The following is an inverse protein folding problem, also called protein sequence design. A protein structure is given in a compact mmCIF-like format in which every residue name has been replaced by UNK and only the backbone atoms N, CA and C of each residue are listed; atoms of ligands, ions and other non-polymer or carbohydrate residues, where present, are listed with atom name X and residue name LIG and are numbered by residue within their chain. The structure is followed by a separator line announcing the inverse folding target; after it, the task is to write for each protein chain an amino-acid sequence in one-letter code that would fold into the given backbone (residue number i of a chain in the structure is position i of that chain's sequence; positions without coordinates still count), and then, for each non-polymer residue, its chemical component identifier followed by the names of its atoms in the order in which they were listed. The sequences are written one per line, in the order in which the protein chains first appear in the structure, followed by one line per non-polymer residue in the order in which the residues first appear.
data_IF_132816750928
#
_entry.id   IF_132816750928
#
_cell.length_a   1.000
_cell.length_b   1.000
_cell.length_c   1.000
_cell.angle_alpha   90.00
_cell.angle_beta   90.00
_cell.angle_gamma   90.00
#
_symmetry.space_group_name_H-M   'P 1'
#
loop_
_entity.id
_entity.type
_entity.pdbx_description
1 polymer ?
#
# COMPACT_ATOMS: atom_id res chain seq x y z
N UNK A 1 -0.47 12.29 -0.94
CA UNK A 1 0.34 11.58 -1.57
C UNK A 1 0.93 11.78 -3.12
N UNK A 2 1.84 10.98 -3.35
CA UNK A 2 2.27 10.96 -4.68
C UNK A 2 0.88 10.38 -5.49
N UNK A 3 0.63 10.79 -6.82
CA UNK A 3 -0.12 10.67 -7.60
C UNK A 3 0.44 9.07 -8.52
N UNK A 4 -0.77 8.22 -8.57
CA UNK A 4 -0.62 6.78 -8.92
C UNK A 4 -1.19 6.80 -10.32
N UNK A 5 -0.57 6.68 -11.63
CA UNK A 5 -1.36 6.48 -12.63
C UNK A 5 -0.85 5.16 -13.19
N UNK A 6 0.39 4.48 -13.29
CA UNK A 6 0.85 3.49 -13.29
C UNK A 6 2.04 2.99 -13.07
N UNK A 7 2.66 1.86 -12.80
CA UNK A 7 3.82 1.53 -12.13
C UNK A 7 4.25 0.24 -12.44
N UNK A 8 5.63 -0.05 -13.31
CA UNK A 8 6.56 -1.01 -13.59
C UNK A 8 7.68 -1.49 -13.02
N UNK A 9 7.50 -2.40 -12.66
CA UNK A 9 8.45 -3.26 -11.84
C UNK A 9 8.90 -4.54 -11.49
N UNK A 10 9.65 -5.44 -10.53
CA UNK A 10 9.82 -6.49 -10.83
C UNK A 10 9.06 -7.01 -9.22
N UNK A 11 8.41 -8.10 -9.52
CA UNK A 11 7.20 -8.79 -8.43
C UNK A 11 8.37 -9.34 -7.46
N UNK A 12 7.80 -9.45 -6.00
CA UNK A 12 8.34 -10.15 -4.85
C UNK A 12 7.57 -11.50 -4.57
N UNK A 13 7.97 -12.99 -4.53
CA UNK A 13 6.60 -13.74 -4.48
C UNK A 13 6.46 -14.39 -3.40
N UNK A 14 5.94 -13.46 -2.32
CA UNK A 14 5.36 -13.99 -1.02
C UNK A 14 4.14 -15.37 -1.32
N UNK A 15 4.71 -16.34 -0.85
CA UNK A 15 3.84 -17.29 -0.78
C UNK A 15 3.23 -17.90 0.63
N UNK A 16 2.94 -16.86 0.99
CA UNK A 16 2.19 -17.09 2.35
C UNK A 16 0.65 -16.23 2.28
N UNK A 17 -0.16 -16.90 2.65
CA UNK A 17 -1.66 -16.88 2.96
C UNK A 17 -2.03 -16.59 4.42
N UNK A 18 -2.75 -16.18 4.78
CA UNK A 18 -3.06 -15.44 6.37
C UNK A 18 -2.39 -14.56 6.99
N UNK A 19 -1.51 -13.68 6.67
CA UNK A 19 -0.97 -12.84 7.03
C UNK A 19 -1.29 -11.56 7.63
N UNK A 20 -1.15 -11.54 8.87
CA UNK A 20 -1.89 -10.61 9.69
C UNK A 20 -0.52 -9.37 9.91
N UNK A 21 -1.27 -8.46 10.36
CA UNK A 21 -0.49 -7.03 10.57
C UNK A 21 0.77 -7.15 11.72
N UNK A 22 0.82 -8.27 12.96
CA UNK A 22 1.57 -8.61 13.64
C UNK A 22 2.64 -8.90 12.92
N UNK A 23 2.64 -10.01 11.67
CA UNK A 23 3.63 -10.23 10.84
C UNK A 23 4.36 -9.52 9.78
N UNK A 24 3.52 -8.48 9.07
CA UNK A 24 4.16 -7.70 8.22
C UNK A 24 4.82 -6.98 8.87
N UNK A 25 4.44 -6.17 9.98
CA UNK A 25 4.86 -5.46 11.08
C UNK A 25 5.05 -5.65 12.80
N UNK A 26 5.71 -6.49 13.51
CA UNK A 26 6.02 -6.33 15.01
C UNK A 26 5.60 -4.91 15.76
N UNK A 27 4.95 -5.52 17.07
CA UNK A 27 4.02 -4.64 17.36
C UNK A 27 5.51 -3.56 18.15
N UNK A 28 6.49 -4.25 18.04
CA UNK A 28 7.55 -3.40 19.07
C UNK A 28 8.01 -2.48 18.56
N UNK A 29 8.06 -2.41 16.86
CA UNK A 29 8.06 -0.96 16.09
C UNK A 29 7.15 -0.11 16.14
N UNK A 30 5.94 -0.32 16.84
CA UNK A 30 4.84 0.64 16.53
C UNK A 30 4.88 1.70 17.58
N UNK A 31 6.13 2.16 18.62
CA UNK A 31 6.67 2.79 19.23
C UNK A 31 7.53 4.44 18.78
N UNK A 32 7.53 3.75 17.53
CA UNK A 32 8.20 4.98 16.62
C UNK A 32 6.93 5.89 16.07
N UNK A 33 7.46 7.57 16.61
CA UNK A 33 6.35 8.32 16.34
C UNK A 33 6.43 9.14 14.65
N UNK A 34 7.79 8.76 13.68
CA UNK A 34 7.22 9.10 12.15
C UNK A 34 6.87 8.57 11.81
N UNK A 35 6.38 8.91 10.61
CA UNK A 35 6.12 7.60 9.72
C UNK A 35 7.17 7.35 8.32
N UNK A 36 8.07 7.36 8.67
CA UNK A 36 9.61 6.75 7.70
C UNK A 36 10.29 5.82 8.54
N UNK A 37 10.99 5.16 8.26
CA UNK A 37 11.90 4.14 8.59
C UNK A 37 11.13 2.89 9.31
N UNK A 38 10.08 2.49 8.87
CA UNK A 38 9.45 1.46 8.94
C UNK A 38 10.45 0.34 8.41
N UNK A 39 11.09 0.58 7.19
CA UNK A 39 11.58 -0.76 6.60
C UNK A 39 12.48 -1.88 7.03
N UNK A 40 13.09 -1.60 8.26
CA UNK A 40 13.54 -2.83 9.03
C UNK A 40 12.42 -3.67 9.59
N UNK A 41 11.54 -2.70 10.14
CA UNK A 41 10.54 -3.89 10.52
C UNK A 41 9.53 -4.57 9.50
N UNK A 42 9.68 -4.52 8.34
CA UNK A 42 8.87 -4.82 7.20
C UNK A 42 9.04 -6.52 7.51
N UNK A 43 8.13 -7.04 7.91
CA UNK A 43 8.54 -8.77 8.24
C UNK A 43 9.80 -8.82 9.17
N UNK A 44 10.38 -8.56 9.64
CA UNK A 44 11.11 -8.81 10.59
C UNK A 44 11.74 -10.01 11.22
N UNK A 45 10.35 -10.50 12.20
CA UNK A 45 10.13 -12.12 12.51
C UNK A 45 10.87 -12.92 11.67
N UNK A 46 10.17 -13.11 9.78
CA UNK A 46 10.39 -13.71 8.97
C UNK A 46 12.07 -13.62 8.47
N UNK A 47 12.29 -12.16 8.28
CA UNK A 47 13.63 -11.67 7.74
C UNK A 47 15.03 -12.03 8.56
N UNK A 48 14.61 -12.85 9.66
CA UNK A 48 15.42 -13.73 10.52
C UNK A 48 16.17 -15.11 10.01
N UNK A 49 15.12 -15.33 9.05
CA UNK A 49 14.99 -16.86 8.24
C UNK A 49 15.97 -16.64 6.91
N UNK A 50 17.24 -16.97 6.42
CA UNK A 50 18.03 -16.65 5.49
C UNK A 50 17.19 -16.87 3.90
N UNK A 51 16.29 -17.93 4.45
CA UNK A 51 16.12 -18.20 3.09
C UNK A 51 15.04 -17.74 2.57
N UNK A 52 14.41 -16.09 3.52
CA UNK A 52 13.08 -15.92 3.37
C UNK A 52 13.30 -15.06 1.75
N UNK A 53 11.84 -14.71 1.50
CA UNK A 53 12.01 -14.14 -0.17
C UNK A 53 12.93 -12.77 -0.04
N UNK A 54 12.50 -12.44 0.69
CA UNK A 54 12.74 -10.55 0.72
C UNK A 54 14.56 -10.65 1.22
N UNK A 55 14.82 -11.84 1.47
CA UNK A 55 16.82 -11.91 2.06
C UNK A 55 17.00 -12.31 0.73
N UNK A 56 16.56 -12.71 -0.33
CA UNK A 56 17.23 -13.26 -1.76
C UNK A 56 17.66 -12.38 -2.76
N UNK A 57 18.66 -12.28 -2.64
CA UNK A 57 18.99 -10.86 -4.00
C UNK A 57 18.78 -10.84 -5.23
N UNK A 58 17.98 -11.32 -5.70
CA UNK A 58 16.97 -11.22 -6.93
C UNK A 58 15.95 -10.62 -6.92
N UNK A 59 15.59 -10.54 -5.44
CA UNK A 59 13.85 -10.01 -4.97
C UNK A 59 13.99 -8.32 -4.81
N UNK A 60 15.41 -8.38 -3.89
CA UNK A 60 15.62 -7.26 -3.12
C UNK A 60 14.98 -5.68 -4.15
N UNK A 61 15.29 -5.73 -5.14
CA UNK A 61 14.81 -4.46 -6.28
C UNK A 61 13.41 -4.58 -6.35
N UNK A 62 12.84 -5.63 -5.75
CA UNK A 62 11.12 -5.73 -6.52
C UNK A 62 10.33 -4.67 -5.56
N UNK A 63 9.48 -3.94 -6.70
CA UNK A 63 8.21 -2.99 -5.93
C UNK A 63 7.11 -3.60 -6.24
N UNK A 64 6.75 -4.72 -6.40
CA UNK A 64 5.52 -5.27 -6.51
C UNK A 64 5.37 -6.35 -5.39
N UNK A 65 4.61 -6.51 -4.51
CA UNK A 65 4.50 -8.23 -3.47
C UNK A 65 3.14 -8.75 -3.81
N UNK A 66 3.51 -10.43 -4.78
CA UNK A 66 2.50 -10.71 -4.82
C UNK A 66 2.64 -11.33 -3.76
N UNK A 67 1.21 -11.64 -2.85
CA UNK A 67 0.94 -12.30 -1.62
C UNK A 67 0.13 -12.91 -1.92
N UNK A 68 -0.43 -14.18 -0.76
CA UNK A 68 -1.34 -14.84 -0.96
C UNK A 68 -2.58 -14.52 -0.67
N UNK A 69 -3.15 -15.44 -0.25
CA UNK A 69 -4.78 -14.92 0.30
C UNK A 69 -4.94 -14.67 1.61
N UNK A 70 -6.06 -13.71 1.79
CA UNK A 70 -6.16 -12.70 3.71
C UNK A 70 -5.20 -11.90 3.71
N UNK A 71 -4.59 -11.29 3.15
CA UNK A 71 -3.25 -10.77 3.63
C UNK A 71 -3.76 -9.09 4.16
N UNK A 72 -3.43 -8.90 5.21
CA UNK A 72 -3.05 -7.63 5.84
C UNK A 72 -4.48 -7.82 6.94
N UNK A 73 -4.72 -9.55 7.60
CA UNK A 73 -5.75 -9.46 8.22
C UNK A 73 -5.18 -8.93 9.96
N UNK A 74 -6.03 -9.25 11.11
CA UNK A 74 -5.67 -8.73 12.21
C UNK A 74 -6.15 -7.43 12.60
N UNK A 75 -5.01 -6.57 13.32
CA UNK A 75 -5.59 -5.24 13.74
C UNK A 75 -5.43 -4.18 12.78
N UNK A 76 -6.15 -3.09 13.04
CA UNK A 76 -5.97 -1.81 11.70
C UNK A 76 -4.93 -1.05 12.35
N UNK A 77 -3.80 -1.46 11.73
CA UNK A 77 -1.99 -0.35 11.80
C UNK A 77 -1.85 0.20 10.56
N UNK A 78 -1.88 1.27 10.75
CA UNK A 78 -1.18 1.95 9.72
C UNK A 78 0.06 1.73 9.30
N UNK A 79 0.97 1.40 10.02
CA UNK A 79 2.38 1.13 10.38
C UNK A 79 2.77 0.12 9.35
N UNK A 80 1.57 -0.50 9.41
CA UNK A 80 1.83 -2.05 8.02
C UNK A 80 1.78 -1.91 6.97
N UNK A 81 0.71 -0.73 6.55
CA UNK A 81 1.12 -0.31 5.23
C UNK A 81 2.49 0.75 5.25
N UNK A 82 3.13 1.48 6.14
CA UNK A 82 4.29 2.38 5.94
C UNK A 82 5.17 1.46 6.06
N UNK A 83 5.79 0.51 6.64
CA UNK A 83 6.44 -0.60 6.07
C UNK A 83 6.98 -1.19 4.76
N UNK A 84 5.18 -1.45 4.16
CA UNK A 84 5.60 -1.87 2.93
C UNK A 84 5.98 -0.60 2.04
N UNK A 85 5.40 0.58 2.31
CA UNK A 85 5.83 1.81 1.30
C UNK A 85 7.48 1.94 1.53
N UNK A 86 7.80 2.20 2.44
CA UNK A 86 9.39 3.02 3.18
C UNK A 86 10.35 1.55 2.85
N UNK A 87 9.76 0.15 2.62
CA UNK A 87 10.69 -0.76 2.11
C UNK A 87 10.65 -0.39 0.44
N UNK A 88 9.93 0.10 0.02
CA UNK A 88 9.57 0.05 -1.59
C UNK A 88 8.73 -0.04 -2.29
N UNK A 89 7.86 -0.86 -1.38
CA UNK A 89 6.88 -1.41 -2.78
C UNK A 89 5.65 -0.42 -2.46
N UNK A 90 5.07 -0.52 -4.26
CA UNK A 90 4.44 0.20 -5.08
C UNK A 90 2.91 0.23 -4.93
N UNK A 91 3.01 -1.42 -4.87
CA UNK A 91 1.55 -2.04 -4.92
C UNK A 91 1.71 -3.20 -4.35
N UNK A 92 0.87 -3.91 -3.80
CA UNK A 92 0.59 -5.11 -3.11
C UNK A 92 -0.54 -6.08 -4.27
N UNK A 93 -0.37 -7.20 -4.76
CA UNK A 93 -1.33 -7.92 -5.63
C UNK A 93 -1.41 -9.40 -4.76
N UNK A 94 -2.97 -9.34 -4.13
CA UNK A 94 -3.77 -10.84 -3.43
C UNK A 94 -4.69 -11.26 -4.25
N UNK A 95 -5.37 -12.29 -4.06
CA UNK A 95 -6.69 -12.98 -4.57
C UNK A 95 -7.51 -12.25 -3.22
N UNK A 96 -7.54 -11.81 -1.97
CA UNK A 96 -8.26 -11.20 -1.12
C UNK A 96 -7.25 -10.33 -0.06
N UNK A 97 -7.94 -9.21 0.33
CA UNK A 97 -7.23 -8.45 1.24
C UNK A 97 -8.59 -8.52 2.47
N UNK A 98 -7.90 -8.15 3.82
CA UNK A 98 -8.81 -7.51 4.69
C UNK A 98 -9.16 -6.32 4.41
N UNK A 99 -10.44 -5.86 4.74
CA UNK A 99 -11.15 -4.75 4.45
C UNK A 99 -10.15 -3.30 4.76
N UNK A 100 -9.93 -3.72 5.85
CA UNK A 100 -8.91 -2.51 7.02
C UNK A 100 -7.59 -2.09 6.56
N UNK A 101 -6.86 -3.35 6.23
CA UNK A 101 -5.97 -3.14 5.75
C UNK A 101 -5.80 -2.22 4.21
N UNK A 102 -7.04 -3.26 3.35
CA UNK A 102 -7.08 -2.61 1.64
C UNK A 102 -7.31 -0.97 2.28
N UNK A 103 -7.97 -0.55 2.86
CA UNK A 103 -8.68 0.38 3.30
C UNK A 103 -8.02 1.82 3.16
N UNK A 104 -6.58 1.20 4.36
CA UNK A 104 -5.66 2.07 4.53
C UNK A 104 -4.79 2.37 4.07
N UNK A 105 -4.49 0.92 3.03
CA UNK A 105 -2.90 1.04 1.88
C UNK A 105 -3.74 2.37 0.86
N UNK A 106 -5.21 1.99 0.24
CA UNK A 106 -5.57 2.64 -0.65
C UNK A 106 -5.20 4.33 -0.24
N UNK A 107 -6.20 4.61 0.93
CA UNK A 107 -5.81 5.94 1.67
C UNK A 107 -4.03 6.68 1.64
N UNK A 108 -3.45 5.72 2.08
CA UNK A 108 -1.93 5.84 2.37
C UNK A 108 -0.79 6.15 0.77
N UNK A 109 -2.16 5.63 -0.29
CA UNK A 109 -1.00 5.55 -1.29
C UNK A 109 -0.89 4.42 -2.24
N UNK A 110 -0.68 3.13 -1.32
CA UNK A 110 -0.17 1.95 -1.39
C UNK A 110 -1.39 1.02 -2.15
N UNK A 111 -1.15 1.15 -3.77
CA UNK A 111 -2.24 0.14 -4.55
C UNK A 111 -2.66 -1.45 -4.19
N UNK A 112 -3.62 -1.32 -3.37
CA UNK A 112 -3.91 -2.74 -3.67
C UNK A 112 -4.48 -3.64 -4.46
N UNK A 113 -4.13 -4.82 -5.61
CA UNK A 113 -5.01 -5.11 -6.69
C UNK A 113 -5.50 -6.54 -6.11
N UNK A 114 -6.74 -7.04 -6.57
CA UNK A 114 -7.23 -7.78 -6.38
C UNK A 114 -7.67 -8.94 -7.57
N UNK A 115 -6.83 -10.01 -7.56
CA UNK A 115 -6.74 -10.75 -8.77
C UNK A 115 -7.11 -12.19 -8.31
N UNK A 116 -7.87 -13.32 -9.41
CA UNK A 116 -8.33 -14.45 -9.26
C UNK A 116 -7.18 -15.10 -8.42
N UNK A 117 -7.38 -16.35 -7.96
CA UNK A 117 -5.77 -16.92 -7.19
C UNK A 117 -5.22 -17.54 -8.26
N UNK A 118 -5.85 -18.16 -9.61
CA UNK A 118 -5.17 -18.79 -10.48
C UNK A 118 -4.46 -17.68 -11.24
N UNK A 119 -4.38 -16.28 -10.86
CA UNK A 119 -3.36 -14.95 -11.94
C UNK A 119 -2.57 -14.68 -10.50
N UNK A 120 -3.03 -14.88 -9.44
CA UNK A 120 -1.60 -14.74 -8.62
C UNK A 120 -0.53 -15.84 -8.42
N UNK A 121 -1.12 -17.09 -8.75
CA UNK A 121 -0.22 -18.69 -9.35
C UNK A 121 0.64 -18.48 -10.46
N UNK A 122 -0.04 -17.91 -11.58
CA UNK A 122 0.46 -17.21 -13.12
C UNK A 122 1.66 -16.38 -12.13
N UNK A 123 1.53 -15.14 -11.55
CA UNK A 123 2.40 -14.36 -11.19
C UNK A 123 3.76 -14.93 -10.62
N UNK A 124 3.33 -15.80 -9.44
CA UNK A 124 4.16 -16.05 -8.91
C UNK A 124 5.38 -17.16 -9.65
N UNK A 125 4.64 -18.17 -10.55
CA UNK A 125 5.75 -18.83 -11.20
C UNK A 125 6.38 -18.10 -12.35
N UNK A 126 5.95 -17.13 -12.74
CA UNK A 126 6.18 -16.29 -13.77
C UNK A 126 7.77 -15.43 -13.31
N UNK A 127 7.75 -14.72 -12.05
CA UNK A 127 8.89 -14.44 -11.37
C UNK A 127 9.77 -15.30 -10.79
N UNK A 128 9.19 -16.33 -10.35
CA UNK A 128 10.22 -17.30 -9.93
C UNK A 128 10.96 -17.79 -10.86
N UNK A 129 10.14 -18.17 -12.29
CA UNK A 129 11.17 -18.57 -13.64
C UNK A 129 12.41 -17.92 -14.13
N UNK A 130 11.74 -16.10 -13.95
CA UNK A 130 12.83 -15.03 -13.81
C UNK A 130 12.29 -13.45 -13.51
N UNK A 131 13.35 -13.94 -12.12
CA UNK A 131 12.99 -12.69 -11.31
C UNK A 131 12.89 -11.04 -11.73
N UNK A 132 13.95 -11.06 -13.12
CA UNK A 132 13.58 -9.89 -14.05
C UNK A 132 12.11 -9.70 -14.50
N UNK A 133 11.18 -10.28 -14.58
CA UNK A 133 9.99 -10.48 -15.32
C UNK A 133 9.32 -9.19 -14.92
N UNK A 134 9.34 -8.10 -15.73
CA UNK A 134 8.67 -7.03 -15.51
C UNK A 134 6.93 -7.21 -15.50
N UNK A 135 6.30 -6.11 -14.40
CA UNK A 135 5.17 -6.16 -14.05
C UNK A 135 4.57 -5.08 -14.43
N UNK A 136 3.68 -4.36 -14.85
CA UNK A 136 3.05 -3.28 -15.25
C UNK A 136 1.61 -3.06 -14.74
N UNK A 137 1.39 -2.49 -13.75
CA UNK A 137 0.07 -2.25 -13.55
C UNK A 137 -0.33 -0.73 -13.32
N UNK A 138 -1.30 -0.36 -14.52
CA UNK A 138 -1.80 0.31 -14.63
C UNK A 138 -3.41 1.02 -14.17
N UNK A 139 -3.46 1.41 -13.61
CA UNK A 139 -4.65 2.25 -12.74
C UNK A 139 -5.65 3.05 -13.94
N UNK A 140 -5.06 3.85 -14.89
CA UNK A 140 -5.87 4.20 -15.86
C UNK A 140 -6.82 3.40 -16.51
N UNK A 141 -6.41 2.12 -17.02
CA UNK A 141 -6.79 1.18 -17.38
C UNK A 141 -7.25 0.26 -16.82
N UNK A 142 -6.82 -0.28 -15.95
CA UNK A 142 -7.32 -0.90 -13.98
C UNK A 142 -7.01 -2.01 -14.52
N UNK A 143 -5.43 -3.12 -15.16
CA UNK A 143 -5.07 -3.81 -15.87
C UNK A 143 -3.26 -3.75 -14.91
N UNK A 144 -3.68 -5.29 -15.03
CA UNK A 144 -2.00 -5.68 -14.71
C UNK A 144 -1.35 -6.72 -15.96
N UNK A 145 -0.48 -6.18 -16.48
CA UNK A 145 0.48 -6.57 -17.67
C UNK A 145 1.15 -7.52 -17.05
N UNK A 146 1.48 -8.59 -17.55
CA UNK A 146 3.21 -9.10 -17.41
C UNK A 146 3.15 -10.33 -18.36
N UNK A 147 4.61 -10.97 -18.90
CA UNK A 147 4.65 -12.08 -20.23
C UNK A 147 3.51 -11.78 -21.41
N UNK A 148 3.82 -10.51 -22.01
CA UNK A 148 2.07 -10.49 -22.64
C UNK A 148 0.64 -11.36 -22.45
N UNK A 149 0.95 -11.10 -21.30
CA UNK A 149 -0.52 -11.60 -20.40
C UNK A 149 -1.30 -9.91 -20.03
N UNK A 150 -2.59 -9.75 -19.92
CA UNK A 150 -3.04 -8.67 -19.24
C UNK A 150 -4.48 -9.23 -18.72
N UNK A 151 -4.25 -8.66 -17.47
CA UNK A 151 -5.35 -9.10 -16.44
C UNK A 151 -6.36 -8.13 -16.01
N UNK A 152 -7.39 -7.96 -15.93
CA UNK A 152 -8.30 -6.54 -15.78
C UNK A 152 -8.37 -7.14 -13.71
N UNK A 153 -8.48 -5.43 -13.37
CA UNK A 153 -8.95 -5.65 -11.76
C UNK A 153 -9.92 -4.66 -11.64
N UNK A 154 -10.37 -4.83 -10.38
CA UNK A 154 -11.73 -3.79 -10.11
C UNK A 154 -11.52 -2.69 -8.88
N UNK A 155 -11.34 -1.88 -9.11
CA UNK A 155 -11.24 -0.77 -7.97
C UNK A 155 -12.52 0.34 -8.59
N UNK A 156 -13.37 0.65 -7.49
CA UNK A 156 -14.33 1.74 -7.29
C UNK A 156 -13.62 3.09 -8.41
N UNK A 157 -14.51 4.04 -8.83
CA UNK A 157 -14.32 4.62 -9.40
C UNK A 157 -13.72 6.63 -8.84
N UNK A 158 -14.02 6.37 -7.46
CA UNK A 158 -13.75 7.02 -6.28
C UNK A 158 -12.41 7.26 -5.88
N UNK A 159 -11.87 6.04 -5.22
CA UNK A 159 -10.44 5.70 -4.77
C UNK A 159 -9.56 5.80 -6.21
N UNK A 160 -10.07 5.42 -7.35
CA UNK A 160 -9.36 5.49 -8.52
C UNK A 160 -9.05 6.68 -8.62
N UNK A 161 -10.05 7.64 -8.84
CA UNK A 161 -10.03 9.12 -9.09
C UNK A 161 -8.34 10.00 -7.86
N UNK A 162 -8.82 9.64 -6.50
CA UNK A 162 -8.34 9.79 -5.57
C UNK A 162 -6.58 9.38 -5.89
N UNK A 163 -6.31 7.99 -5.67
CA UNK A 163 -4.94 7.80 -6.26
C UNK A 163 -4.96 8.86 -7.01
N UNK A 164 -5.33 8.68 -9.01
CA UNK A 164 -4.42 8.98 -9.62
C UNK A 164 -4.06 10.82 -9.46
N UNK A 165 -5.13 11.30 -8.60
CA UNK A 165 -5.11 12.34 -8.39
C UNK A 165 -3.64 12.70 -6.66
N UNK A 166 -3.47 12.34 -6.31
CA UNK A 166 -2.89 12.10 -5.35
C UNK A 166 -3.52 12.31 -3.97
N UNK A 167 -4.94 12.30 -3.90
CA UNK A 167 -5.29 13.37 -2.75
C UNK A 167 -5.63 11.96 -1.30
N UNK A 168 -4.83 12.69 -0.90
CA UNK A 168 -5.24 11.58 0.76
C UNK A 168 -6.52 12.73 1.35
N UNK A 169 -6.72 12.11 2.65
CA UNK A 169 -7.83 12.95 3.41
C UNK A 169 -8.04 14.20 3.80
N UNK A 170 -6.33 14.46 3.67
CA UNK A 170 -5.99 16.07 4.27
C UNK A 170 -6.05 17.06 2.92
N UNK A 171 -5.60 16.50 1.80
CA UNK A 171 -5.72 17.00 0.73
C UNK A 171 -7.28 17.10 -0.25
N UNK A 172 -7.97 16.68 0.13
CA UNK A 172 -9.37 16.71 -0.22
C UNK A 172 -10.02 17.51 0.68
N UNK A 173 -9.88 17.95 1.59
CA UNK A 173 -10.30 18.76 2.48
C UNK A 173 -9.36 20.16 2.16
N UNK A 174 -8.28 19.80 1.71
CA UNK A 174 -7.65 21.71 1.61
C UNK A 174 -8.08 22.04 -0.23
N UNK A 175 -8.86 21.00 -0.88
CA UNK A 175 -9.68 21.25 -2.25
C UNK A 175 -10.46 22.36 -1.79
N UNK A 176 -10.77 22.24 -0.33
CA UNK A 176 -12.24 23.43 -0.09
C UNK A 176 -11.81 24.19 0.91
N UNK A 177 -10.74 24.87 0.62
CA UNK A 177 -9.65 25.81 1.44
C UNK A 177 -10.26 27.42 1.73
N UNK A 178 -11.15 27.48 0.75
CA UNK A 178 -11.84 29.01 0.42
C UNK A 178 -13.21 28.85 1.48
N UNK A 179 -13.67 27.67 1.40
CA UNK A 179 -15.00 27.25 2.29
C UNK A 179 -14.92 26.98 3.87
N UNK A 180 -13.49 26.20 4.10
CA UNK A 180 -13.06 26.40 5.30
C UNK A 180 -12.64 27.84 5.97
N UNK A 181 -11.82 28.70 5.41
CA UNK A 181 -11.76 29.52 6.03
C UNK A 181 -12.86 30.91 5.72
N UNK A 182 -13.65 31.06 5.08
CA UNK A 182 -15.47 31.62 5.34
C UNK A 182 -15.76 31.12 6.33
N UNK A 183 -15.97 29.75 6.93
CA UNK A 183 -16.31 29.03 8.14
C UNK A 183 -15.47 29.74 9.33
N UNK A 184 -14.23 29.93 9.16
CA UNK A 184 -13.23 30.22 10.19
C UNK A 184 -13.65 31.93 10.70
N UNK A 185 -13.88 32.68 9.62
CA UNK A 185 -14.11 34.11 9.56
C UNK A 185 -15.19 34.43 10.88
N UNK A 186 -16.57 33.12 9.98
CA UNK A 186 -17.41 33.63 10.73
C UNK A 186 -17.98 32.76 11.69
N UNK A 187 -16.75 31.96 12.80
CA UNK A 187 -17.14 31.49 14.05
C UNK A 187 -17.44 32.39 14.56
N UNK A 188 -18.10 32.29 15.75
CA UNK A 188 -18.36 32.79 17.22
C UNK A 188 -17.45 32.88 17.67
N UNK A 189 -17.36 34.47 18.12
CA UNK A 189 -15.52 34.82 19.29
C UNK A 189 -15.58 33.77 20.02
N UNK A 190 -16.62 33.33 21.15
CA UNK A 190 -16.46 32.75 22.14
C UNK A 190 -16.32 31.02 22.24
N UNK A 191 -16.09 30.87 20.81
CA UNK A 191 -15.75 29.61 20.47
C UNK A 191 -14.62 29.33 20.93
N UNK A 192 -13.53 28.15 21.66
CA UNK A 192 -12.08 28.09 21.52
C UNK A 192 -11.26 28.18 20.36
N UNK A 193 -10.46 28.91 20.35
CA UNK A 193 -9.52 28.63 18.74
C UNK A 193 -8.46 27.26 18.85
N UNK A 194 -8.93 26.31 18.06
CA UNK A 194 -8.52 25.18 17.85
C UNK A 194 -7.20 25.02 18.13
N UNK A 195 -6.36 26.08 17.60
CA UNK A 195 -5.14 25.78 17.68
C UNK A 195 -4.15 26.50 19.28
N UNK A 196 -3.10 25.84 19.90
CA UNK A 196 -2.88 27.20 20.84
C UNK A 196 -2.18 27.94 20.36
N UNK A 197 -1.92 29.32 20.29
CA UNK A 197 -1.14 29.94 20.33
C UNK A 197 0.16 29.75 21.30
N UNK A 198 0.98 29.32 20.39
CA UNK A 198 2.56 29.35 20.45
C UNK A 198 2.88 30.55 20.64
N UNK A 199 3.10 31.24 21.98
CA UNK A 199 3.76 32.45 22.56
C UNK A 199 5.13 32.34 22.02
#
# INVERSE_FOLDING_TARGET
MDKFISHSGTGVPLRRSNVDTDQIIPAVYLKRVTRTGFEDGLFAAWRRDPDFVLNQPQYKAGTILVAGVDFGTGSSREHAVWALQNYGFKVVISSRFADIFRGNSLKGGLLTVILPQSEIEGLWTAIETDPNTSIEVDLQSREVRYNGKKVGFELDDYTRWRLMEGLDDIGLTLRKIDEVEKFEKNRAVYKPKTLPILS
#
